data_IF_109140054467
#
_entry.id   IF_109140054467
#
_cell.length_a   1.000
_cell.length_b   1.000
_cell.length_c   1.000
_cell.angle_alpha   90.00
_cell.angle_beta   90.00
_cell.angle_gamma   90.00
#
_symmetry.space_group_name_H-M   'P 1'
#
loop_
_entity.id
_entity.type
_entity.pdbx_description
1 polymer ?
#
# COMPACT_ATOMS: atom_id res chain seq x y z
N UNK A 1 -9.49 -28.10 31.53
CA UNK A 1 -10.17 -27.32 30.71
C UNK A 1 -10.33 -25.97 31.47
N UNK A 2 -9.71 -25.04 30.80
CA UNK A 2 -9.81 -23.89 30.95
C UNK A 2 -8.53 -23.08 30.25
N UNK A 3 -8.62 -22.75 29.15
CA UNK A 3 -7.75 -22.19 28.25
C UNK A 3 -8.28 -21.41 27.10
N UNK A 4 -9.99 -21.10 27.04
CA UNK A 4 -10.43 -20.70 25.62
C UNK A 4 -10.55 -19.11 25.67
N UNK A 5 -10.64 -17.93 26.26
CA UNK A 5 -11.25 -16.63 26.33
C UNK A 5 -10.10 -15.91 26.60
N UNK A 6 -9.51 -15.27 25.59
CA UNK A 6 -8.63 -14.11 25.65
C UNK A 6 -8.42 -13.85 24.03
N UNK A 7 -9.87 -14.31 23.15
CA UNK A 7 -9.46 -14.03 21.38
C UNK A 7 -10.83 -12.88 21.21
N UNK A 8 -11.33 -12.07 22.36
CA UNK A 8 -12.79 -11.43 21.83
C UNK A 8 -12.70 -9.98 22.37
N UNK A 9 -11.46 -9.35 22.50
CA UNK A 9 -11.70 -7.71 23.00
C UNK A 9 -11.14 -6.90 22.31
N UNK A 10 -10.45 -7.08 21.28
CA UNK A 10 -9.69 -6.82 20.42
C UNK A 10 -10.46 -6.28 19.10
N UNK A 11 -11.84 -5.55 18.94
CA UNK A 11 -12.28 -5.80 17.36
C UNK A 11 -13.36 -3.99 17.83
N UNK A 12 -12.75 -3.62 19.10
CA UNK A 12 -13.45 -2.50 19.35
C UNK A 12 -12.77 -1.24 19.19
N UNK A 13 -11.75 -0.84 18.73
CA UNK A 13 -11.06 0.07 18.73
C UNK A 13 -10.67 0.52 16.94
N UNK A 14 -10.88 -0.20 16.00
CA UNK A 14 -11.26 0.56 14.57
C UNK A 14 -11.92 1.45 13.71
N UNK A 15 -12.77 2.03 14.43
CA UNK A 15 -13.72 2.84 13.72
C UNK A 15 -12.59 4.38 13.82
N UNK A 16 -11.91 4.29 13.72
CA UNK A 16 -11.44 5.94 12.58
C UNK A 16 -10.28 6.26 11.72
N UNK A 17 -10.26 4.70 11.09
CA UNK A 17 -8.67 5.24 10.45
C UNK A 17 -9.02 4.67 8.86
N UNK A 18 -10.38 4.47 8.17
CA UNK A 18 -10.79 4.32 6.73
C UNK A 18 -11.50 5.62 6.38
N UNK A 19 -10.68 6.63 5.89
CA UNK A 19 -11.29 7.49 4.68
C UNK A 19 -10.10 7.95 3.84
N UNK A 20 -9.54 6.63 2.86
CA UNK A 20 -8.43 7.18 2.14
C UNK A 20 -9.52 7.11 0.60
N UNK A 21 -10.31 8.20 0.96
CA UNK A 21 -10.94 8.74 -0.09
C UNK A 21 -9.97 9.46 -1.18
N UNK A 22 -10.54 9.20 -2.38
CA UNK A 22 -10.03 10.43 -3.58
C UNK A 22 -10.64 11.85 -3.24
N UNK A 23 -10.37 12.31 -2.24
CA UNK A 23 -11.26 13.43 -1.90
C UNK A 23 -10.45 14.32 -3.18
N UNK A 24 -11.18 15.15 -3.15
CA UNK A 24 -10.56 16.41 -3.95
C UNK A 24 -10.14 17.33 -2.09
N UNK A 25 -9.68 16.79 -1.20
CA UNK A 25 -9.68 17.96 -0.39
C UNK A 25 -7.95 18.41 -0.91
N UNK A 26 -8.41 19.80 -0.82
CA UNK A 26 -6.98 20.79 -1.48
C UNK A 26 -6.27 20.38 -0.47
N UNK A 27 -5.22 19.27 -0.46
CA UNK A 27 -4.24 19.02 0.35
C UNK A 27 -3.40 20.33 -0.17
N UNK A 28 -2.68 20.83 1.27
CA UNK A 28 -1.20 21.26 0.79
C UNK A 28 -0.17 20.52 0.73
N UNK A 29 0.56 20.12 0.12
CA UNK A 29 1.59 19.05 -0.19
C UNK A 29 3.09 19.97 -0.01
N UNK A 30 3.90 20.07 0.76
CA UNK A 30 5.22 19.92 1.19
C UNK A 30 6.02 18.46 0.81
N UNK A 31 6.67 19.11 -0.65
CA UNK A 31 7.83 18.53 -1.43
C UNK A 31 8.99 18.69 -0.82
N UNK A 32 9.75 18.15 -0.21
CA UNK A 32 11.13 17.78 -0.36
C UNK A 32 11.73 17.07 -1.56
N UNK A 33 12.67 18.00 -1.77
CA UNK A 33 13.73 17.78 -2.90
C UNK A 33 14.61 16.90 -3.05
N UNK A 34 15.81 16.19 -3.55
CA UNK A 34 16.91 15.77 -3.57
C UNK A 34 17.82 16.64 -3.71
N UNK A 35 17.54 17.60 -3.58
CA UNK A 35 18.90 18.90 -2.98
C UNK A 35 19.28 19.24 -2.06
N UNK A 36 17.67 19.17 -0.86
CA UNK A 36 17.26 19.16 0.19
C UNK A 36 16.71 20.71 0.35
N UNK A 37 16.38 21.20 -0.97
CA UNK A 37 15.12 22.01 -0.42
C UNK A 37 14.14 21.64 -0.40
N UNK A 38 13.40 22.66 0.65
CA UNK A 38 11.52 22.24 0.36
C UNK A 38 10.54 23.66 -0.12
N UNK A 39 9.51 22.58 -0.22
CA UNK A 39 8.53 24.07 -0.39
C UNK A 39 7.21 23.65 -0.70
N UNK A 40 6.31 24.39 -0.58
CA UNK A 40 4.36 23.86 -0.25
C UNK A 40 3.86 24.50 -1.70
N UNK A 41 2.86 23.77 -1.36
CA UNK A 41 2.00 24.00 -2.63
C UNK A 41 0.42 23.10 -2.97
N UNK A 42 -0.28 23.73 -3.22
CA UNK A 42 -2.01 23.27 -3.28
C UNK A 42 -1.37 21.73 -4.53
N UNK A 43 -1.80 20.44 -4.10
CA UNK A 43 -1.62 19.55 -4.73
C UNK A 43 -2.57 19.15 -5.27
N UNK A 44 -2.41 18.94 -7.12
CA UNK A 44 -3.92 18.76 -7.67
C UNK A 44 -3.29 17.08 -8.31
N UNK A 45 -2.25 16.70 -8.36
CA UNK A 45 -2.61 15.33 -8.96
C UNK A 45 -1.29 14.73 -9.40
N UNK A 46 -0.60 13.37 -9.58
CA UNK A 46 0.13 12.78 -10.50
C UNK A 46 0.12 12.84 -12.10
N UNK A 47 1.11 12.60 -12.90
CA UNK A 47 1.15 12.28 -13.83
C UNK A 47 2.12 11.19 -13.73
N UNK A 48 1.19 10.24 -14.06
CA UNK A 48 2.03 8.85 -14.45
C UNK A 48 2.65 7.94 -15.33
N UNK A 49 3.15 7.66 -15.92
CA UNK A 49 3.76 6.86 -17.08
C UNK A 49 3.37 5.61 -16.88
N UNK A 50 2.10 4.85 -17.55
CA UNK A 50 2.27 2.86 -17.54
C UNK A 50 2.52 2.69 -18.71
N UNK A 51 3.42 1.82 -18.13
CA UNK A 51 3.74 0.70 -19.91
C UNK A 51 2.98 -0.68 -19.62
N UNK A 52 2.47 -0.88 -20.23
CA UNK A 52 1.36 -2.09 -20.53
C UNK A 52 1.95 -2.64 -21.79
N UNK A 53 1.79 -4.35 -21.80
CA UNK A 53 1.95 -5.10 -22.57
C UNK A 53 0.79 -6.16 -22.96
N UNK A 54 0.20 -6.33 -23.92
CA UNK A 54 -1.35 -7.57 -23.97
C UNK A 54 -2.34 -7.47 -22.84
N UNK A 55 -2.77 -5.95 -22.46
CA UNK A 55 -3.42 -5.30 -21.18
C UNK A 55 -2.90 -5.75 -19.62
N UNK A 56 -1.45 -6.17 -19.81
CA UNK A 56 -0.77 -5.82 -18.20
C UNK A 56 -0.47 -4.67 -18.45
N UNK A 57 -0.41 -4.28 -16.90
CA UNK A 57 0.41 -2.55 -16.40
C UNK A 57 1.61 -3.73 -15.74
N UNK A 58 2.82 -3.67 -16.60
CA UNK A 58 4.29 -3.44 -16.23
C UNK A 58 5.08 -2.87 -14.82
N UNK A 59 4.75 -1.64 -15.29
CA UNK A 59 4.83 -0.66 -14.54
C UNK A 59 3.87 0.45 -14.24
N UNK A 60 3.39 1.17 -13.60
CA UNK A 60 2.72 2.44 -13.24
C UNK A 60 3.38 3.63 -12.50
N UNK A 61 4.78 4.34 -13.14
CA UNK A 61 5.63 4.83 -12.37
C UNK A 61 5.20 6.36 -12.45
N UNK A 62 5.26 6.94 -11.11
CA UNK A 62 5.09 8.59 -11.34
C UNK A 62 6.00 9.50 -12.07
N UNK A 63 5.93 10.06 -13.20
CA UNK A 63 6.66 10.75 -13.78
C UNK A 63 6.79 12.35 -13.33
N UNK A 64 5.15 12.70 -12.57
CA UNK A 64 5.62 13.97 -12.20
C UNK A 64 4.55 14.23 -11.13
N UNK A 65 4.83 15.28 -10.31
CA UNK A 65 3.53 15.64 -9.64
C UNK A 65 3.24 17.40 -10.39
N UNK A 66 1.61 17.33 -10.19
CA UNK A 66 0.91 18.81 -9.96
C UNK A 66 0.79 19.42 -8.92
N UNK A 67 0.99 20.74 -9.01
CA UNK A 67 0.79 21.49 -7.98
C UNK A 67 0.14 23.17 -8.12
N UNK A 68 -0.50 23.77 -7.50
CA UNK A 68 -0.79 25.34 -7.78
C UNK A 68 0.23 26.08 -6.63
N UNK A 69 0.77 26.86 -7.03
CA UNK A 69 1.36 27.81 -6.32
C UNK A 69 0.63 28.46 -5.25
N UNK A 70 1.58 28.76 -3.89
CA UNK A 70 0.86 29.35 -2.90
C UNK A 70 0.26 30.56 -2.92
N UNK A 71 0.74 31.31 -3.29
CA UNK A 71 0.88 32.53 -3.84
C UNK A 71 -0.25 33.01 -4.88
N UNK A 72 0.82 32.63 -5.87
CA UNK A 72 0.13 32.82 -7.75
C UNK A 72 -0.95 32.16 -8.21
N UNK A 73 -1.13 31.44 -7.19
CA UNK A 73 -2.15 30.01 -8.01
C UNK A 73 -2.04 29.36 -9.51
N UNK A 74 -0.85 29.47 -9.76
CA UNK A 74 -0.32 29.14 -10.78
C UNK A 74 -0.12 28.12 -11.07
N UNK A 75 -0.82 26.65 -12.05
CA UNK A 75 -0.49 25.73 -12.15
C UNK A 75 1.13 25.00 -12.44
N UNK A 76 1.80 24.11 -11.23
CA UNK A 76 3.34 23.69 -11.96
C UNK A 76 3.57 22.83 -11.93
N UNK A 77 4.73 22.06 -12.40
CA UNK A 77 4.60 20.61 -12.50
C UNK A 77 6.53 20.36 -12.03
N UNK A 78 6.76 19.31 -11.40
CA UNK A 78 7.71 19.09 -10.92
C UNK A 78 7.87 17.61 -11.45
N UNK A 79 9.00 17.17 -11.30
CA UNK A 79 9.79 16.29 -12.41
C UNK A 79 9.66 14.68 -10.71
N UNK A 80 9.05 13.96 -11.32
CA UNK A 80 9.33 13.07 -9.96
C UNK A 80 10.93 13.03 -9.30
N UNK A 81 12.19 12.34 -10.53
CA UNK A 81 13.44 12.51 -10.11
C UNK A 81 14.01 13.89 -9.28
N UNK A 82 13.22 14.74 -9.18
CA UNK A 82 13.55 15.87 -8.45
C UNK A 82 13.21 16.03 -6.88
N UNK A 83 12.27 14.81 -6.62
CA UNK A 83 11.53 14.90 -5.56
C UNK A 83 11.63 13.61 -4.96
N UNK A 84 12.15 13.82 -3.07
CA UNK A 84 12.20 12.52 -2.56
C UNK A 84 10.94 12.45 -1.66
N UNK A 85 10.47 13.53 -1.11
CA UNK A 85 9.18 13.11 -0.38
C UNK A 85 8.12 13.90 -0.34
N UNK A 86 6.97 13.41 -0.24
CA UNK A 86 5.72 14.72 -0.14
C UNK A 86 5.06 14.25 1.22
N UNK A 87 4.78 15.60 2.15
CA UNK A 87 4.18 15.52 3.16
C UNK A 87 2.98 16.28 2.62
N UNK A 88 1.43 15.63 3.08
CA UNK A 88 0.23 16.03 2.76
C UNK A 88 -0.48 16.45 3.73
N UNK A 89 -1.05 17.70 3.72
CA UNK A 89 -2.13 18.11 4.96
C UNK A 89 -3.09 18.90 4.44
N UNK A 90 -3.79 18.01 5.70
CA UNK A 90 -5.39 18.80 5.24
C UNK A 90 -5.42 19.76 6.53
N UNK A 91 -5.68 20.70 6.31
CA UNK A 91 -5.38 21.91 7.67
C UNK A 91 -4.31 22.10 7.64
N UNK A 92 -4.27 21.92 9.10
CA UNK A 92 -2.63 21.76 9.97
C UNK A 92 -2.21 20.48 10.50
N UNK A 93 -2.82 19.47 10.03
CA UNK A 93 -2.67 18.44 10.66
C UNK A 93 -1.97 17.36 8.60
N UNK A 94 -0.73 16.42 9.35
CA UNK A 94 -0.37 15.91 8.28
C UNK A 94 -1.41 14.50 8.13
N UNK A 95 -1.78 14.38 6.55
CA UNK A 95 -3.10 13.66 6.41
C UNK A 95 -2.08 12.35 6.07
N UNK A 96 -1.04 12.46 5.04
CA UNK A 96 -0.10 11.45 4.85
C UNK A 96 1.02 11.68 4.34
N UNK A 97 1.94 10.66 4.33
CA UNK A 97 3.26 11.35 3.61
C UNK A 97 3.55 10.10 2.67
N UNK A 98 4.46 10.37 1.38
CA UNK A 98 4.78 9.82 0.26
C UNK A 98 6.23 10.06 -0.17
N UNK A 99 6.76 8.46 -0.29
CA UNK A 99 8.52 8.18 -0.04
C UNK A 99 9.25 7.83 -1.57
N UNK A 100 9.96 8.44 -2.35
CA UNK A 100 10.75 7.88 -3.01
C UNK A 100 11.66 7.02 -2.69
N UNK A 101 11.00 5.53 -2.82
CA UNK A 101 11.60 4.27 -2.14
C UNK A 101 12.15 3.41 -2.88
N UNK A 102 13.39 2.87 -2.70
CA UNK A 102 14.28 1.92 -3.78
C UNK A 102 13.38 0.63 -3.22
N UNK A 103 12.98 0.04 -4.64
CA UNK A 103 12.23 -1.91 -4.23
C UNK A 103 13.45 -2.54 -4.11
N UNK A 104 13.04 -3.45 -3.91
CA UNK A 104 13.24 -4.94 -4.15
C UNK A 104 12.09 -6.14 -4.13
N UNK A 105 12.16 -7.18 -4.92
CA UNK A 105 11.54 -8.24 -5.06
C UNK A 105 12.09 -9.52 -4.07
N UNK A 106 11.32 -10.56 -3.89
CA UNK A 106 11.70 -11.52 -3.28
C UNK A 106 12.04 -12.89 -4.66
N UNK A 107 12.81 -13.43 -5.44
CA UNK A 107 12.78 -14.15 -6.30
C UNK A 107 12.51 -15.37 -5.83
N UNK A 108 11.80 -16.60 -6.43
CA UNK A 108 11.83 -18.04 -6.16
C UNK A 108 12.96 -18.71 -5.72
N UNK A 109 13.65 -18.14 -5.41
CA UNK A 109 15.46 -18.71 -4.98
C UNK A 109 15.44 -17.86 -3.18
N UNK A 110 14.61 -18.03 -2.81
CA UNK A 110 14.59 -16.79 -1.38
C UNK A 110 15.72 -15.68 -1.34
N UNK A 111 16.31 -15.07 -2.64
CA UNK A 111 16.73 -14.16 -2.19
C UNK A 111 16.24 -13.08 -3.15
N UNK A 112 16.87 -11.39 -2.31
CA UNK A 112 16.42 -10.33 -3.32
C UNK A 112 16.81 -10.44 -4.99
N UNK A 113 16.20 -9.50 -5.61
CA UNK A 113 16.21 -9.47 -7.37
C UNK A 113 17.50 -8.45 -7.32
N UNK A 114 18.29 -8.27 -8.35
CA UNK A 114 19.44 -7.61 -8.34
C UNK A 114 19.30 -6.44 -8.36
N UNK A 115 18.10 -6.30 -9.29
CA UNK A 115 17.50 -5.16 -10.10
C UNK A 115 16.75 -4.29 -8.89
N UNK A 116 17.27 -3.12 -8.66
CA UNK A 116 16.33 -2.13 -7.98
C UNK A 116 15.32 -0.65 -8.84
N UNK A 117 13.92 -0.85 -8.38
CA UNK A 117 13.20 -0.02 -9.23
C UNK A 117 13.16 1.10 -8.13
N UNK A 118 13.08 2.57 -8.61
CA UNK A 118 12.39 3.24 -7.61
C UNK A 118 10.90 3.60 -7.76
N UNK A 119 9.94 4.13 -6.61
CA UNK A 119 8.87 4.06 -6.66
C UNK A 119 8.24 5.07 -5.31
N UNK A 120 7.49 5.78 -5.56
CA UNK A 120 6.82 6.38 -4.42
C UNK A 120 5.52 6.05 -4.13
N UNK A 121 5.70 5.48 -2.66
CA UNK A 121 5.15 4.90 -1.87
C UNK A 121 4.16 5.58 -0.69
N UNK A 122 3.36 5.50 -0.33
CA UNK A 122 2.55 6.36 0.65
C UNK A 122 3.41 5.46 2.33
N UNK A 123 4.10 6.23 3.29
CA UNK A 123 4.10 5.68 4.72
C UNK A 123 2.75 5.22 5.37
N UNK A 124 2.97 3.58 5.65
CA UNK A 124 0.93 3.77 5.69
C UNK A 124 1.44 3.13 7.31
N UNK A 125 2.97 3.23 7.95
CA UNK A 125 2.96 2.62 9.30
C UNK A 125 4.81 2.74 9.14
N UNK A 126 4.87 3.85 10.36
CA UNK A 126 6.41 3.70 11.02
C UNK A 126 6.54 2.47 11.82
N UNK A 127 7.66 2.35 12.19
CA UNK A 127 8.40 1.76 13.43
C UNK A 127 9.49 1.01 13.03
N UNK A 128 9.97 0.10 13.60
CA UNK A 128 11.07 -1.20 13.14
C UNK A 128 11.25 -1.49 12.12
N UNK A 129 10.53 -1.65 11.73
CA UNK A 129 10.24 -2.20 10.17
C UNK A 129 8.36 -1.08 9.77
N UNK A 130 8.76 -0.30 8.85
CA UNK A 130 8.01 0.33 8.03
C UNK A 130 7.33 -0.10 6.92
N UNK A 131 6.69 0.06 7.00
CA UNK A 131 5.29 -0.49 6.06
C UNK A 131 5.12 0.90 4.85
N UNK A 132 5.28 0.36 4.07
CA UNK A 132 4.57 1.32 2.61
C UNK A 132 3.14 0.78 1.64
N UNK A 133 2.51 1.43 1.24
CA UNK A 133 1.94 1.00 0.18
C UNK A 133 0.90 2.21 -0.86
N UNK A 134 0.59 1.34 -1.59
CA UNK A 134 -0.29 2.05 -3.08
C UNK A 134 -1.33 1.04 -3.57
N UNK A 135 -2.23 1.86 -4.65
CA UNK A 135 -3.34 0.92 -4.78
C UNK A 135 -2.78 1.26 -6.57
N UNK A 136 -2.96 0.28 -7.23
CA UNK A 136 -2.21 0.01 -8.61
C UNK A 136 -3.59 0.09 -9.16
N UNK A 137 -4.45 1.08 -10.35
CA UNK A 137 -4.84 0.88 -11.08
C UNK A 137 -5.22 0.87 -12.49
N UNK A 138 -5.51 0.58 -13.01
CA UNK A 138 -5.89 0.58 -14.47
C UNK A 138 -7.11 0.72 -15.46
N UNK A 139 -6.21 1.47 -16.42
CA UNK A 139 -7.25 2.70 -17.10
C UNK A 139 -7.73 1.95 -18.46
N UNK A 140 -8.37 2.28 -18.65
CA UNK A 140 -9.34 1.88 -20.17
C UNK A 140 -10.21 3.02 -20.63
N UNK A 141 -9.84 3.57 -21.19
CA UNK A 141 -10.18 5.10 -21.85
C UNK A 141 -10.87 6.01 -20.56
N UNK A 142 -11.97 6.07 -20.41
CA UNK A 142 -12.06 7.31 -19.08
C UNK A 142 -12.44 6.78 -18.21
N UNK A 143 -11.88 5.15 -18.10
CA UNK A 143 -12.72 4.47 -16.77
C UNK A 143 -11.31 3.81 -16.49
N UNK A 144 -11.42 4.07 -14.66
CA UNK A 144 -9.80 3.00 -13.77
C UNK A 144 -10.57 2.55 -13.21
N UNK A 145 -9.77 0.88 -13.20
CA UNK A 145 -10.26 -0.06 -12.32
C UNK A 145 -9.23 -0.36 -11.13
N UNK A 146 -9.60 -0.76 -9.96
CA UNK A 146 -8.27 -1.24 -9.19
C UNK A 146 -8.32 -2.87 -9.68
N UNK A 147 -6.65 -2.68 -9.75
CA UNK A 147 -6.37 -4.20 -9.92
C UNK A 147 -5.91 -4.92 -8.66
N UNK A 148 -4.97 -4.22 -7.86
CA UNK A 148 -3.85 -4.97 -6.69
C UNK A 148 -3.54 -3.53 -6.09
N UNK A 149 -3.21 -4.27 -4.33
CA UNK A 149 -2.33 -3.31 -3.95
C UNK A 149 -1.10 -3.74 -3.40
N UNK A 150 -0.12 -3.02 -3.25
CA UNK A 150 1.29 -2.64 -3.36
C UNK A 150 1.71 -2.90 -1.86
N UNK A 151 2.29 -3.72 -1.15
CA UNK A 151 2.77 -3.64 0.39
C UNK A 151 4.23 -3.82 0.18
N UNK A 152 5.27 -2.80 0.82
CA UNK A 152 6.51 -2.66 1.11
C UNK A 152 7.17 -2.60 2.04
N UNK A 153 7.88 -3.71 2.85
CA UNK A 153 8.23 -3.46 4.16
C UNK A 153 9.96 -2.96 4.12
N UNK A 154 10.38 -1.72 5.00
CA UNK A 154 12.00 -1.43 4.89
C UNK A 154 12.08 -1.38 6.16
N UNK A 155 13.05 -2.19 7.03
CA UNK A 155 13.84 -1.26 7.94
C UNK A 155 14.65 -0.34 7.51
N UNK A 156 14.68 0.50 8.85
CA UNK A 156 15.51 2.29 8.85
C UNK A 156 16.99 2.01 8.17
N UNK A 157 17.39 1.24 8.83
CA UNK A 157 18.72 0.61 7.95
C UNK A 157 19.37 0.40 6.85
N UNK A 158 18.16 -0.16 5.99
CA UNK A 158 18.70 -0.64 5.02
C UNK A 158 18.15 0.61 3.89
N UNK A 159 18.59 0.45 2.30
CA UNK A 159 18.33 1.61 1.44
C UNK A 159 17.77 0.75 0.71
N UNK A 160 17.07 0.07 0.70
CA UNK A 160 15.77 -0.57 -0.03
C UNK A 160 14.38 -0.90 0.46
N UNK A 161 13.50 -0.69 -0.09
CA UNK A 161 12.50 -1.83 0.64
C UNK A 161 11.79 -3.16 -0.41
N UNK A 162 11.47 -4.33 0.81
CA UNK A 162 10.71 -5.73 -0.02
C UNK A 162 9.85 -5.74 -0.05
N UNK A 163 9.04 -5.85 -1.59
CA UNK A 163 7.95 -5.98 -2.29
C UNK A 163 7.38 -7.36 -0.92
N UNK A 164 5.94 -7.10 -0.27
CA UNK A 164 5.48 -8.05 0.69
C UNK A 164 4.00 -8.81 0.22
N UNK A 165 4.27 -8.49 -1.54
CA UNK A 165 2.86 -9.38 -1.62
C UNK A 165 3.35 -9.71 -3.47
N UNK A 166 2.43 -10.57 -3.82
CA UNK A 166 2.72 -10.94 -5.13
C UNK A 166 1.78 -10.50 -6.30
N UNK A 167 1.67 -9.59 -6.77
CA UNK A 167 0.78 -9.08 -7.98
C UNK A 167 -0.10 -10.48 -8.31
N UNK A 168 -1.11 -10.95 -8.61
CA UNK A 168 -2.11 -11.71 -8.94
C UNK A 168 -1.96 -11.48 -10.79
N UNK A 169 -1.54 -12.61 -11.40
CA UNK A 169 -1.87 -12.59 -12.88
C UNK A 169 -4.05 -12.24 -13.27
N UNK A 170 -3.35 -10.94 -14.05
CA UNK A 170 -4.47 -10.60 -14.87
C UNK A 170 -5.25 -11.59 -15.50
N UNK A 171 -4.53 -12.26 -16.14
CA UNK A 171 -4.99 -13.51 -16.99
C UNK A 171 -6.16 -14.51 -16.12
N UNK A 172 -5.96 -14.48 -15.26
CA UNK A 172 -7.00 -15.75 -14.84
C UNK A 172 -8.20 -14.84 -13.82
N UNK A 173 -8.79 -13.50 -14.68
CA UNK A 173 -9.72 -12.66 -14.27
C UNK A 173 -9.80 -12.86 -11.96
N UNK A 174 -8.05 -13.01 -11.70
CA UNK A 174 -8.19 -12.74 -10.24
C UNK A 174 -7.51 -11.54 -9.75
N UNK A 175 -8.34 -10.57 -10.14
CA UNK A 175 -8.17 -9.05 -9.03
C UNK A 175 -7.57 -9.64 -7.71
N UNK A 176 -6.65 -8.50 -7.52
CA UNK A 176 -5.94 -8.71 -6.06
C UNK A 176 -4.64 -9.01 -5.46
N UNK A 177 -3.94 -8.81 -4.67
CA UNK A 177 -2.72 -8.97 -4.27
C UNK A 177 -2.81 -10.50 -3.59
N UNK A 178 -1.89 -12.00 -3.93
CA UNK A 178 -1.49 -12.91 -2.91
C UNK A 178 -0.80 -12.15 -2.00
N UNK A 179 -0.98 -12.88 -0.76
CA UNK A 179 -0.06 -12.73 0.21
C UNK A 179 1.06 -13.77 0.26
N UNK A 180 1.31 -14.71 -0.69
CA UNK A 180 2.05 -16.09 -0.74
C UNK A 180 3.76 -15.77 -0.14
N UNK A 181 3.66 -13.89 -1.07
CA UNK A 181 5.40 -13.99 -0.99
C UNK A 181 5.18 -13.00 0.98
N UNK A 182 4.38 -12.90 1.26
CA UNK A 182 4.24 -11.42 2.54
C UNK A 182 5.84 -12.97 3.88
N UNK A 183 5.46 -13.95 3.59
CA UNK A 183 6.48 -14.49 4.74
C UNK A 183 8.11 -14.49 4.57
N UNK A 184 8.00 -14.44 3.23
CA UNK A 184 9.92 -13.93 2.96
C UNK A 184 9.89 -12.74 2.95
N UNK A 185 9.39 -12.20 2.30
CA UNK A 185 9.19 -10.45 2.35
C UNK A 185 9.84 -10.19 4.28
N UNK A 186 8.78 -10.93 5.03
CA UNK A 186 9.73 -10.71 6.21
C UNK A 186 10.29 -11.50 6.94
N UNK A 187 10.84 -12.15 6.24
CA UNK A 187 11.83 -13.37 6.48
C UNK A 187 13.08 -12.17 6.16
N UNK A 188 13.42 -11.78 5.17
CA UNK A 188 13.80 -11.30 4.65
C UNK A 188 14.13 -9.79 5.29
N UNK A 189 13.11 -9.00 5.77
CA UNK A 189 13.64 -7.72 6.31
C UNK A 189 14.21 -8.01 7.98
N UNK A 190 13.22 -8.87 8.52
CA UNK A 190 13.39 -9.06 9.88
C UNK A 190 14.42 -9.90 10.50
N UNK A 191 15.33 -10.46 9.69
CA UNK A 191 16.64 -10.99 9.73
C UNK A 191 16.45 -12.24 10.66
N UNK A 192 17.71 -12.10 11.64
CA UNK A 192 17.31 -13.53 12.53
C UNK A 192 17.21 -13.71 13.28
N UNK A 193 15.80 -12.69 13.46
CA UNK A 193 15.04 -13.05 14.99
C UNK A 193 14.53 -14.21 14.99
N UNK A 194 14.92 -15.38 16.06
CA UNK A 194 14.29 -16.69 15.84
C UNK A 194 13.07 -17.00 16.04
N UNK A 195 12.43 -16.27 17.03
CA UNK A 195 11.18 -16.34 17.64
C UNK A 195 10.13 -15.30 17.00
N UNK A 196 10.41 -14.41 16.18
CA UNK A 196 9.84 -14.22 14.32
C UNK A 196 9.86 -14.74 13.57
N UNK A 197 10.53 -15.71 13.28
CA UNK A 197 10.84 -16.85 12.26
C UNK A 197 10.61 -18.16 12.72
N UNK A 198 10.23 -18.73 14.20
CA UNK A 198 9.12 -19.41 14.68
C UNK A 198 7.74 -18.91 14.65
N UNK A 199 7.25 -17.64 14.83
CA UNK A 199 5.98 -16.99 14.42
C UNK A 199 5.52 -16.97 12.90
N UNK A 200 6.42 -16.87 11.93
CA UNK A 200 6.65 -17.13 10.49
C UNK A 200 5.91 -18.01 10.05
N UNK A 201 7.05 -19.32 10.48
CA UNK A 201 6.78 -20.29 10.27
C UNK A 201 5.15 -20.80 10.82
N UNK A 202 4.92 -20.77 11.92
CA UNK A 202 3.62 -20.89 12.08
C UNK A 202 2.56 -20.06 11.25
N UNK A 203 2.59 -18.63 10.30
CA UNK A 203 1.82 -18.20 10.24
C UNK A 203 1.22 -18.70 8.56
N UNK A 204 2.58 -19.18 7.85
CA UNK A 204 2.63 -19.47 6.53
C UNK A 204 1.98 -20.78 6.69
N UNK A 205 2.37 -22.20 7.98
CA UNK A 205 1.50 -23.08 7.83
C UNK A 205 0.06 -22.71 7.99
N UNK A 206 -0.26 -22.61 9.11
CA UNK A 206 -1.92 -22.16 9.54
C UNK A 206 -2.52 -21.36 9.12
N UNK A 207 -1.98 -20.15 9.04
CA UNK A 207 -2.89 -19.07 8.29
C UNK A 207 -2.56 -19.22 6.97
N UNK A 208 -1.25 -19.36 6.20
CA UNK A 208 -1.62 -18.89 4.60
C UNK A 208 -2.49 -19.79 4.25
N UNK A 209 -1.86 -21.40 4.51
CA UNK A 209 -1.65 -22.57 3.97
C UNK A 209 -3.44 -23.56 4.24
N UNK A 210 -3.31 -23.49 5.72
CA UNK A 210 -4.45 -24.44 6.26
C UNK A 210 -5.80 -23.67 6.56
N UNK A 211 -5.29 -22.55 6.79
CA UNK A 211 -6.67 -21.28 7.07
C UNK A 211 -6.92 -21.04 5.48
N UNK A 212 -6.02 -21.32 4.48
CA UNK A 212 -6.46 -20.73 3.09
C UNK A 212 -7.11 -19.23 3.18
N UNK A 213 -5.87 -18.42 3.55
CA UNK A 213 -6.04 -16.72 3.86
C UNK A 213 -6.47 -16.42 2.71
N UNK A 214 -5.54 -16.34 1.49
CA UNK A 214 -5.50 -15.95 -0.07
C UNK A 214 -7.35 -16.27 -0.81
N UNK A 215 -7.69 -17.32 -0.36
CA UNK A 215 -9.02 -17.84 -0.93
C UNK A 215 -10.33 -16.72 -0.24
N UNK A 216 -9.81 -16.36 1.39
CA UNK A 216 -10.64 -16.06 2.08
C UNK A 216 -10.50 -13.99 1.57
N UNK A 217 -9.64 -13.53 1.68
CA UNK A 217 -9.11 -12.42 0.84
C UNK A 217 -9.61 -12.75 -0.66
N UNK A 218 -9.82 -13.25 -1.12
CA UNK A 218 -10.50 -13.21 -2.56
C UNK A 218 -12.40 -13.44 -2.49
N UNK A 219 -12.70 -13.75 -1.24
CA UNK A 219 -13.78 -13.48 -0.98
C UNK A 219 -14.55 -12.69 -0.32
N UNK A 220 -13.65 -11.84 0.23
CA UNK A 220 -13.52 -10.61 0.69
C UNK A 220 -13.56 -9.63 -0.28
N UNK A 221 -12.85 -9.50 -0.99
CA UNK A 221 -13.03 -8.28 -2.15
C UNK A 221 -14.10 -9.00 -2.68
N UNK A 222 -14.73 -9.68 -3.36
CA UNK A 222 -16.15 -9.62 -3.83
C UNK A 222 -17.20 -9.22 -3.01
N UNK A 223 -16.82 -9.36 -1.78
CA UNK A 223 -17.68 -9.05 -0.52
C UNK A 223 -17.99 -7.28 -0.53
N UNK A 224 -16.99 -6.19 -0.23
CA UNK A 224 -16.33 -5.36 -0.59
C UNK A 224 -17.02 -4.68 -1.93
N UNK A 225 -16.50 -5.08 -2.89
CA UNK A 225 -17.53 -5.18 -4.17
C UNK A 225 -18.83 -4.69 -4.20
N UNK A 226 -19.31 -6.18 -3.97
CA UNK A 226 -20.96 -5.84 -4.02
C UNK A 226 -21.61 -4.94 -2.85
N UNK A 227 -20.51 -4.82 -1.60
CA UNK A 227 -21.37 -3.74 -0.85
C UNK A 227 -21.19 -2.37 -0.89
N UNK A 228 -20.04 -1.98 -1.70
CA UNK A 228 -19.30 -0.88 -2.11
C UNK A 228 -20.91 -0.03 -3.03
N UNK A 229 -20.37 -1.08 -4.02
CA UNK A 229 -21.39 -1.12 -5.61
C UNK A 229 -23.08 -0.37 -4.56
N UNK A 230 -23.19 -1.37 -3.95
CA UNK A 230 -24.45 -1.57 -3.48
C UNK A 230 -25.16 0.07 -2.87
N UNK A 231 -23.70 0.46 -1.96
CA UNK A 231 -23.90 2.33 -0.64
C UNK A 231 -23.79 3.04 -2.02
N UNK A 232 -22.83 2.86 -3.10
CA UNK A 232 -22.67 4.10 -4.10
C UNK A 232 -24.18 4.63 -4.87
N UNK A 233 -24.57 3.34 -5.50
CA UNK A 233 -25.46 3.33 -6.21
C UNK A 233 -26.68 4.09 -5.16
N UNK A 234 -26.61 3.46 -4.16
CA UNK A 234 -28.36 4.41 -3.15
C UNK A 234 -27.60 5.84 -3.48
N UNK A 235 -26.35 6.66 -3.65
CA UNK A 235 -25.68 7.79 -3.11
C UNK A 235 -25.74 8.30 -4.79
N UNK A 236 -26.13 7.38 -5.86
CA UNK A 236 -26.05 8.21 -7.30
C UNK A 236 -23.94 8.59 -7.40
N UNK A 237 -23.38 7.56 -6.44
CA UNK A 237 -21.32 8.21 -6.62
C UNK A 237 -21.20 6.66 -7.28
N UNK A 238 -21.29 5.93 -7.75
CA UNK A 238 -20.93 4.77 -8.72
C UNK A 238 -19.36 5.20 -9.54
N UNK A 239 -19.43 6.46 -9.70
CA UNK A 239 -18.14 6.91 -10.31
C UNK A 239 -16.86 6.68 -9.47
N UNK A 240 -16.93 6.52 -8.13
CA UNK A 240 -16.19 6.87 -7.01
C UNK A 240 -15.29 4.86 -6.86
N UNK A 241 -16.32 3.90 -7.41
CA UNK A 241 -16.64 2.65 -6.75
C UNK A 241 -15.19 2.27 -7.08
N UNK A 242 -14.49 2.24 -7.80
CA UNK A 242 -13.52 1.69 -7.66
C UNK A 242 -12.10 1.92 -6.82
N UNK A 243 -11.98 3.59 -6.67
CA UNK A 243 -11.09 4.49 -5.33
C UNK A 243 -11.48 3.72 -3.69
N UNK A 244 -12.96 3.66 -3.65
CA UNK A 244 -13.53 2.96 -2.71
C UNK A 244 -13.15 1.76 -2.00
N UNK A 245 -13.14 0.91 -3.39
CA UNK A 245 -13.19 -0.32 -3.20
C UNK A 245 -11.67 -0.86 -2.70
N UNK A 246 -10.92 0.07 -3.57
CA UNK A 246 -9.10 -0.02 -3.69
C UNK A 246 -8.61 0.62 -2.18
N UNK A 247 -9.12 1.21 -1.80
CA UNK A 247 -9.50 2.08 0.11
C UNK A 247 -9.55 1.00 0.76
N UNK A 248 -10.49 0.44 0.96
CA UNK A 248 -11.01 -0.23 1.57
C UNK A 248 -10.58 -2.10 1.12
N UNK A 249 -10.30 -2.41 0.36
CA UNK A 249 -9.59 -3.49 0.09
C UNK A 249 -8.00 -3.78 0.63
N UNK A 250 -7.14 -2.61 0.48
CA UNK A 250 -5.75 -2.00 1.20
C UNK A 250 -5.46 -1.90 2.72
N UNK A 251 -6.99 -1.25 3.29
CA UNK A 251 -7.15 -1.53 4.53
C UNK A 251 -7.43 -2.71 5.55
N UNK A 252 -8.04 -3.61 4.49
CA UNK A 252 -8.02 -5.03 5.38
C UNK A 252 -7.03 -5.64 5.07
N UNK A 253 -6.75 -5.40 4.19
CA UNK A 253 -5.46 -6.06 3.61
C UNK A 253 -4.12 -6.00 4.87
N UNK A 254 -4.40 -4.48 4.70
CA UNK A 254 -2.96 -3.86 5.96
C UNK A 254 -3.04 -4.32 7.19
N UNK A 255 -4.50 -4.72 8.04
CA UNK A 255 -4.41 -5.56 9.10
C UNK A 255 -3.84 -6.47 9.58
N UNK A 256 -3.65 -7.50 8.28
CA UNK A 256 -2.99 -8.82 8.34
C UNK A 256 -0.96 -8.26 8.02
N UNK A 257 -0.60 -7.03 7.88
CA UNK A 257 0.76 -6.59 7.82
C UNK A 257 1.07 -6.09 9.29
N UNK A 258 -0.51 -5.47 9.30
CA UNK A 258 0.09 -4.70 11.27
C UNK A 258 -0.05 -5.61 12.26
N UNK A 259 -0.53 -6.74 11.91
CA UNK A 259 -0.45 -7.75 12.86
C UNK A 259 0.64 -8.61 13.29
N UNK A 260 1.42 -8.49 12.13
CA UNK A 260 2.49 -9.23 11.61
C UNK A 260 3.86 -8.28 12.12
N UNK A 261 3.79 -7.08 11.87
CA UNK A 261 4.66 -5.83 12.42
C UNK A 261 4.41 -5.86 13.59
N UNK A 262 3.52 -6.34 14.63
CA UNK A 262 3.52 -6.15 15.99
C UNK A 262 4.07 -6.88 16.45
N UNK A 263 3.68 -8.24 15.95
CA UNK A 263 4.52 -9.65 16.87
C UNK A 263 6.05 -9.48 16.19
N UNK A 264 6.57 -8.79 15.22
CA UNK A 264 7.82 -8.79 15.22
C UNK A 264 8.15 -7.69 16.35
N UNK A 265 8.00 -6.59 16.65
CA UNK A 265 8.06 -5.51 17.72
C UNK A 265 8.01 -6.14 18.91
N UNK A 266 7.05 -7.34 19.24
CA UNK A 266 7.36 -7.71 20.59
C UNK A 266 8.34 -8.67 20.84
N UNK A 267 8.45 -9.44 19.69
CA UNK A 267 9.81 -10.61 19.40
C UNK A 267 11.44 -10.25 19.35
N UNK A 268 11.34 -8.89 18.78
CA UNK A 268 12.57 -8.79 18.45
C UNK A 268 13.24 -6.87 18.88
N UNK A 269 13.14 -7.00 20.13
CA UNK A 269 13.88 -5.83 20.92
C UNK A 269 14.26 -5.04 19.91
#
# INVERSE_FOLDING_TARGET
MKKILLLSSMLLLSSNLFSQYADRKDYIAEFAMEDGSTFRGHYIGEVTRSTSMGGFILSNRIAAFQYADMETKKRKRLNSRDVKRIVYYNGGDVAKVQEKIQVKQVTNNFKLSAETDEEFEFLLRDGKIQLYGSNVFRCEDMSCYYTHSNFYLKKSADPYAVLAVKPKSQISFKLGSSIENTVDAFRMVGGKCAAFNDYLDFFDKTVIKEQQLDKKLQKDYQSIFKETMKELAAMKQTRYLFDEVAGRVQAHQMEIFLGILNEYEKSCP
#
